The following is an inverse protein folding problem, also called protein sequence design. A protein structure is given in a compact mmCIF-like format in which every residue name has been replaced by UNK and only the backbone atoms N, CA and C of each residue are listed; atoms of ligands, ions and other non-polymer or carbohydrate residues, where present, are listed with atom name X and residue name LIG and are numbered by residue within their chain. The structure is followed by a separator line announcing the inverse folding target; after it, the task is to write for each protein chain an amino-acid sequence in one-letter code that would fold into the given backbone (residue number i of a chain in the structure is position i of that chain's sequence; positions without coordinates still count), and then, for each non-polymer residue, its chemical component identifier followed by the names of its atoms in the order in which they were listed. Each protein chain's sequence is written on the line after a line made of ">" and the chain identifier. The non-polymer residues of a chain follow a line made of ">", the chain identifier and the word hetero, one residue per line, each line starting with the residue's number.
data_IF_515191356831
#
_entry.id   IF_515191356831
#
_cell.length_a   1.000
_cell.length_b   1.000
_cell.length_c   1.000
_cell.angle_alpha   90.00
_cell.angle_beta   90.00
_cell.angle_gamma   90.00
#
_symmetry.space_group_name_H-M   'P 1'
#
loop_
_entity.id
_entity.type
_entity.pdbx_description
1 polymer ?
#
# COMPACT_ATOMS: atom_id res chain seq x y z
N UNK A 1 17.49 -7.25 1.62
CA UNK A 1 16.17 -7.08 0.42
C UNK A 1 15.89 -5.71 0.45
N UNK A 2 16.33 -5.41 -0.81
CA UNK A 2 16.02 -4.19 -1.62
C UNK A 2 14.31 -4.08 -1.76
N UNK A 3 13.89 -2.83 -1.51
CA UNK A 3 12.23 -2.21 -1.89
C UNK A 3 12.33 -1.07 -2.78
N UNK A 4 11.75 -1.55 -3.48
CA UNK A 4 11.90 -0.71 -5.32
C UNK A 4 10.70 0.25 -4.63
N UNK A 5 10.90 1.43 -5.11
CA UNK A 5 10.36 2.80 -5.52
C UNK A 5 8.90 2.40 -6.20
N UNK A 6 7.49 2.53 -5.94
CA UNK A 6 6.75 2.77 -6.96
C UNK A 6 6.08 0.86 -7.06
N UNK A 7 6.92 0.45 -6.06
CA UNK A 7 6.78 -1.23 -6.04
C UNK A 7 5.18 -1.38 -5.21
N UNK A 8 4.59 -2.49 -4.92
CA UNK A 8 3.39 -2.80 -4.60
C UNK A 8 4.14 -3.88 -3.63
N UNK A 9 3.68 -3.53 -2.23
CA UNK A 9 4.12 -4.93 -1.82
C UNK A 9 2.82 -5.21 -0.65
N UNK A 10 2.70 -6.68 0.05
CA UNK A 10 1.52 -6.64 1.45
C UNK A 10 2.28 -6.55 2.53
N UNK A 11 1.50 -5.36 3.43
CA UNK A 11 2.19 -5.11 3.97
C UNK A 11 1.03 -5.41 5.66
N UNK A 12 1.90 -5.45 6.80
CA UNK A 12 0.84 -5.21 7.87
C UNK A 12 0.70 -4.23 8.55
N UNK A 13 -0.19 -3.53 8.38
CA UNK A 13 -0.13 -2.38 9.14
C UNK A 13 -0.86 -2.27 10.71
N UNK A 14 -1.21 -3.59 11.23
CA UNK A 14 -1.33 -3.53 12.63
C UNK A 14 -2.46 -2.62 12.75
N UNK A 15 -3.06 -3.18 14.34
CA UNK A 15 -3.75 -2.26 14.56
C UNK A 15 -3.55 -0.63 14.72
N UNK A 16 -4.24 -0.06 14.40
CA UNK A 16 -4.50 1.28 14.39
C UNK A 16 -5.69 2.05 15.27
N UNK A 17 -5.25 3.38 15.87
CA UNK A 17 -6.89 4.02 16.59
C UNK A 17 -7.62 4.84 15.21
N UNK A 18 -8.66 4.29 15.30
CA UNK A 18 -9.82 5.28 14.55
C UNK A 18 -9.96 4.91 13.16
N UNK A 19 -10.03 5.63 12.61
CA UNK A 19 -10.20 5.29 11.27
C UNK A 19 -8.73 5.18 10.38
N UNK A 20 -8.10 4.29 11.23
CA UNK A 20 -6.46 4.18 10.23
C UNK A 20 -6.80 3.14 10.01
N UNK A 21 -6.22 2.56 8.59
CA UNK A 21 -6.21 1.37 8.08
C UNK A 21 -5.19 0.37 9.24
N UNK A 22 -5.87 -0.30 8.90
CA UNK A 22 -5.45 -1.72 10.07
C UNK A 22 -5.08 -3.00 9.44
N UNK A 23 -4.73 -3.77 9.96
CA UNK A 23 -4.57 -5.65 9.42
C UNK A 23 -3.62 -4.86 7.74
N UNK A 24 -3.73 -6.21 7.00
CA UNK A 24 -3.05 -6.82 5.66
C UNK A 24 -3.24 -5.84 4.96
N UNK A 25 -2.72 -5.15 3.97
CA UNK A 25 -3.12 -4.41 2.57
C UNK A 25 -2.03 -4.42 1.99
N UNK A 26 -2.54 -3.79 0.35
CA UNK A 26 -1.37 -3.94 -0.52
C UNK A 26 -1.31 -2.44 -0.30
N UNK A 27 0.30 -1.65 -0.22
CA UNK A 27 0.55 -0.76 -0.48
C UNK A 27 1.61 -0.42 -1.52
N UNK A 28 1.94 1.21 -1.94
CA UNK A 28 2.40 1.23 -2.91
C UNK A 28 3.63 2.41 -2.09
N UNK A 29 5.15 1.52 -2.50
CA UNK A 29 6.49 2.26 -1.90
C UNK A 29 6.34 3.72 -2.52
N UNK A 30 6.48 4.74 -1.84
CA UNK A 30 6.37 6.12 -2.55
C UNK A 30 7.95 6.62 -2.06
N UNK A 31 8.43 6.69 -0.99
CA UNK A 31 9.92 6.70 -1.21
C UNK A 31 10.65 5.81 -0.03
N UNK A 32 12.01 5.70 -0.55
CA UNK A 32 12.98 4.86 0.44
C UNK A 32 13.66 6.48 1.19
N UNK A 33 13.71 6.18 2.46
CA UNK A 33 14.46 7.52 2.98
C UNK A 33 15.91 6.48 3.21
N UNK A 34 17.10 7.14 3.71
CA UNK A 34 18.11 6.51 3.63
C UNK A 34 18.53 5.37 4.07
N UNK A 35 19.63 4.56 2.94
CA UNK A 35 19.85 2.84 3.11
C UNK A 35 20.18 2.82 4.14
N UNK A 36 20.23 3.45 5.10
CA UNK A 36 20.48 2.95 6.86
C UNK A 36 18.97 2.70 7.09
N UNK A 37 17.79 3.62 6.61
CA UNK A 37 17.09 3.15 7.68
C UNK A 37 16.23 1.78 7.21
N UNK A 38 15.80 1.47 8.64
CA UNK A 38 14.57 0.74 8.06
C UNK A 38 13.72 0.63 8.00
N UNK A 39 12.62 1.97 7.57
CA UNK A 39 11.85 2.48 7.33
C UNK A 39 11.59 2.59 5.95
N UNK A 40 10.20 2.89 5.12
CA UNK A 40 9.96 3.18 4.50
C UNK A 40 8.71 3.93 4.15
N UNK A 41 8.22 4.61 3.42
CA UNK A 41 7.20 5.82 3.30
C UNK A 41 6.38 4.70 2.47
N UNK A 42 4.88 4.95 2.73
CA UNK A 42 3.99 3.77 2.09
C UNK A 42 2.88 4.00 1.96
N UNK A 43 2.06 4.03 0.70
CA UNK A 43 0.81 5.21 0.32
C UNK A 43 -0.25 3.25 0.40
N UNK A 44 -1.32 3.28 1.28
CA UNK A 44 -1.95 1.92 1.58
C UNK A 44 -2.86 1.57 0.33
N UNK A 45 -3.24 0.77 -0.43
CA UNK A 45 -3.41 0.41 -1.43
C UNK A 45 -5.48 0.24 -0.65
N UNK A 46 -6.23 0.22 -1.37
CA UNK A 46 -7.77 -0.12 -1.18
C UNK A 46 -8.63 -0.52 -2.29
N UNK A 47 -9.24 -1.77 -2.50
CA UNK A 47 -10.22 -1.98 -3.35
C UNK A 47 -11.59 -1.06 -3.37
N UNK A 48 -11.64 -0.50 -4.99
CA UNK A 48 -12.74 0.46 -5.33
C UNK A 48 -13.68 -0.26 -5.39
N UNK A 49 -14.85 0.16 -4.12
CA UNK A 49 -16.33 -0.38 -4.48
C UNK A 49 -16.90 0.70 -5.58
N UNK A 50 -18.12 -0.22 -6.24
CA UNK A 50 -18.85 0.74 -6.85
C UNK A 50 -19.83 1.48 -5.94
N UNK A 51 -19.97 2.85 -5.99
CA UNK A 51 -20.76 3.22 -5.51
C UNK A 51 -20.11 4.46 -4.16
N UNK A 52 -19.13 4.38 -4.15
CA UNK A 52 -18.52 4.96 -2.93
C UNK A 52 -17.57 5.84 -3.62
N UNK A 53 -17.08 7.20 -3.12
CA UNK A 53 -16.66 7.79 -3.27
C UNK A 53 -15.20 7.99 -2.88
N UNK A 54 -13.78 8.22 -3.52
CA UNK A 54 -12.59 8.11 -3.15
C UNK A 54 -12.24 9.83 -3.25
N UNK A 55 -11.27 9.65 -1.99
CA UNK A 55 -10.71 11.38 -2.45
C UNK A 55 -8.95 11.09 -1.75
N UNK A 56 -8.42 12.22 -2.10
CA UNK A 56 -6.97 12.21 -1.76
C UNK A 56 -5.99 10.95 -2.09
N UNK A 57 -6.00 11.01 -3.56
CA UNK A 57 -5.43 9.74 -3.83
C UNK A 57 -5.80 9.63 -5.78
N UNK A 58 -5.41 7.93 -6.07
CA UNK A 58 -5.53 7.79 -7.48
C UNK A 58 -6.10 6.49 -7.51
N UNK A 59 -6.61 6.13 -8.78
CA UNK A 59 -7.35 4.93 -8.68
C UNK A 59 -6.32 4.15 -9.95
N UNK A 60 -6.16 3.07 -9.58
CA UNK A 60 -4.93 1.74 -10.55
C UNK A 60 -5.92 0.93 -10.61
N UNK A 61 -5.49 0.04 -11.72
CA UNK A 61 -6.13 -0.99 -12.43
C UNK A 61 -5.61 -2.26 -11.34
N UNK A 62 -6.31 -3.02 -10.67
CA UNK A 62 -5.85 -4.04 -10.18
C UNK A 62 -5.36 -5.18 -10.51
N UNK A 63 -5.16 -5.81 -11.80
CA UNK A 63 -4.71 -6.43 -12.44
C UNK A 63 -3.57 -5.87 -12.18
N UNK A 64 -2.83 -4.78 -12.45
CA UNK A 64 -1.41 -4.32 -12.43
C UNK A 64 -0.55 -5.27 -11.36
N UNK A 65 -1.18 -5.52 -10.40
CA UNK A 65 -0.51 -6.29 -9.23
C UNK A 65 -1.31 -7.36 -8.80
N UNK A 66 -2.56 -7.66 -9.11
CA UNK A 66 -2.99 -9.09 -8.70
C UNK A 66 -3.33 -9.98 -10.29
N UNK A 67 -3.55 -11.16 -9.35
CA UNK A 67 -3.75 -12.27 -10.96
C UNK A 67 -5.26 -12.38 -11.44
N UNK A 68 -5.98 -12.26 -10.39
CA UNK A 68 -7.20 -12.73 -10.41
C UNK A 68 -8.00 -11.74 -9.27
N UNK A 69 -7.73 -10.30 -9.55
CA UNK A 69 -8.56 -9.45 -8.50
C UNK A 69 -9.98 -9.46 -8.20
N UNK A 70 -10.43 -9.46 -7.20
CA UNK A 70 -12.00 -9.53 -7.15
C UNK A 70 -13.00 -8.17 -7.34
N UNK A 71 -11.75 -6.92 -7.47
CA UNK A 71 -12.30 -5.70 -7.83
C UNK A 71 -11.43 -5.81 -8.87
N UNK A 72 -11.95 -4.66 -10.08
CA UNK A 72 -11.49 -3.89 -11.29
C UNK A 72 -10.46 -3.27 -10.95
N UNK A 73 -10.84 -2.44 -10.08
CA UNK A 73 -10.07 -1.06 -9.86
C UNK A 73 -9.40 -1.10 -8.33
N UNK A 74 -8.21 -0.26 -7.62
CA UNK A 74 -8.15 0.08 -6.70
C UNK A 74 -7.49 1.42 -6.50
N UNK A 75 -8.01 2.06 -5.21
CA UNK A 75 -7.57 3.51 -4.85
C UNK A 75 -6.40 3.43 -3.66
N UNK A 76 -5.19 4.18 -4.29
CA UNK A 76 -4.36 4.67 -3.95
C UNK A 76 -4.02 5.64 -2.69
N UNK A 77 -4.43 5.59 -1.49
CA UNK A 77 -4.62 6.47 -0.31
C UNK A 77 -3.52 7.32 0.23
N UNK A 78 -3.20 8.59 -1.06
CA UNK A 78 -2.35 9.12 -0.66
C UNK A 78 -2.38 9.87 0.63
N UNK A 79 -3.46 10.22 1.00
CA UNK A 79 -3.93 10.94 2.02
C UNK A 79 -2.99 10.46 3.20
N UNK A 80 -3.34 8.92 3.32
CA UNK A 80 -2.80 7.94 4.53
C UNK A 80 -1.18 7.20 4.40
N UNK A 81 -0.34 8.01 3.36
CA UNK A 81 1.12 7.81 3.78
C UNK A 81 1.25 7.82 5.07
N UNK A 82 2.30 6.52 5.32
CA UNK A 82 2.99 6.65 6.38
C UNK A 82 4.29 5.79 6.23
N UNK A 83 5.03 6.06 7.24
CA UNK A 83 6.21 5.16 7.70
C UNK A 83 6.48 4.65 8.05
N UNK A 84 6.70 3.36 7.91
CA UNK A 84 6.67 1.83 8.25
C UNK A 84 8.04 0.99 8.63
N UNK A 85 8.44 0.34 9.74
CA UNK A 85 9.48 -0.43 9.73
C UNK A 85 9.44 -1.83 8.46
N UNK A 86 10.51 -2.06 7.71
CA UNK A 86 10.63 -2.99 6.73
C UNK A 86 10.22 -4.36 7.08
N UNK A 87 10.07 -4.69 8.53
CA UNK A 87 9.69 -5.73 9.15
C UNK A 87 7.86 -6.27 8.69
N UNK A 88 7.08 -4.91 8.55
CA UNK A 88 6.00 -5.43 7.98
C UNK A 88 5.50 -5.76 7.05
N UNK A 89 6.86 -6.11 5.98
CA UNK A 89 6.72 -6.18 4.92
C UNK A 89 6.67 -7.88 4.42
N UNK A 90 5.84 -8.02 4.14
CA UNK A 90 5.33 -9.58 3.41
C UNK A 90 5.75 -9.77 2.06
N UNK A 91 6.94 -10.54 2.35
CA UNK A 91 7.96 -11.78 1.22
C UNK A 91 7.99 -10.64 0.26
N UNK A 92 8.52 -10.99 -1.30
CA UNK A 92 8.63 -9.89 -2.32
C UNK A 92 7.83 -8.92 -3.06
N UNK A 93 7.92 -8.33 -3.81
CA UNK A 93 7.50 -7.22 -4.35
C UNK A 93 6.46 -7.98 -5.06
N UNK A 94 5.29 -7.43 -5.41
CA UNK A 94 3.91 -7.81 -5.80
C UNK A 94 3.81 -7.48 -7.60
N UNK A 95 4.23 -6.06 -7.05
CA UNK A 95 4.41 -5.84 -8.77
C UNK A 95 5.32 -4.89 -8.85
#
# INVERSE_FOLDING_TARGET
>A
MQYEVLGVYLIDFKENIGGEISGKHYALVISKLESKDNTLLVAPITSKKRGKKYRGGFTIDCKKYQKNPTYEKAFVKIRKIREIHKSRIYGNKIY
#
